data_IF_750410832215
#
_entry.id   IF_750410832215
#
_cell.length_a   1.000
_cell.length_b   1.000
_cell.length_c   1.000
_cell.angle_alpha   90.00
_cell.angle_beta   90.00
_cell.angle_gamma   90.00
#
_symmetry.space_group_name_H-M   'P 1'
#
loop_
_entity.id
_entity.type
_entity.pdbx_description
1 polymer ?
#
# COMPACT_ATOMS: atom_id res chain seq x y z
N UNK A 1 10.80 18.72 3.64
CA UNK A 1 10.22 18.37 2.51
C UNK A 1 9.09 17.35 3.04
N UNK A 2 7.93 17.50 2.50
CA UNK A 2 6.69 16.91 3.16
C UNK A 2 6.58 15.43 2.51
N UNK A 3 6.24 14.08 2.60
CA UNK A 3 5.82 13.43 1.88
C UNK A 3 4.75 12.89 1.80
N UNK A 4 3.65 12.61 1.11
CA UNK A 4 2.04 12.73 1.01
C UNK A 4 1.81 11.25 0.93
N UNK A 5 0.96 10.39 1.16
CA UNK A 5 0.99 8.85 0.85
C UNK A 5 -0.52 8.86 1.23
N UNK A 6 -1.10 8.30 0.05
CA UNK A 6 -2.48 7.59 -0.03
C UNK A 6 -2.10 6.13 -0.05
N UNK A 7 -3.56 6.04 0.38
CA UNK A 7 -3.53 4.23 0.74
C UNK A 7 -4.71 3.80 0.80
N UNK A 8 -4.59 2.47 -0.28
CA UNK A 8 -6.40 1.70 -0.48
C UNK A 8 -7.00 1.78 1.04
N UNK A 9 -8.36 1.50 1.14
CA UNK A 9 -8.65 1.38 2.67
C UNK A 9 -9.09 0.19 2.81
N UNK A 10 -9.22 -0.64 2.17
CA UNK A 10 -9.03 -2.32 1.64
C UNK A 10 -7.93 -3.30 1.46
N UNK A 11 -7.09 -3.19 1.05
CA UNK A 11 -5.86 -3.71 1.30
C UNK A 11 -4.76 -3.24 2.05
N UNK A 12 -4.52 -1.91 2.02
CA UNK A 12 -3.68 -1.02 3.22
C UNK A 12 -2.72 -0.93 2.55
N UNK A 13 -2.60 -1.15 1.01
CA UNK A 13 -1.75 -0.63 -0.01
C UNK A 13 -1.37 1.04 -0.22
N UNK A 14 -0.03 1.18 -0.56
CA UNK A 14 0.03 2.44 -1.04
C UNK A 14 -0.15 2.45 -2.47
N UNK A 15 -0.76 3.45 -2.89
CA UNK A 15 -1.42 3.40 -4.43
C UNK A 15 -0.41 4.71 -4.75
N UNK A 16 -0.53 5.65 -4.24
CA UNK A 16 0.29 6.95 -4.70
C UNK A 16 1.21 7.19 -3.47
N UNK A 17 2.13 7.96 -4.41
CA UNK A 17 3.27 8.68 -2.95
C UNK A 17 3.66 9.94 -3.81
N UNK A 18 3.63 11.09 -3.28
CA UNK A 18 4.05 12.37 -3.41
C UNK A 18 5.38 13.47 -2.61
N UNK A 19 6.13 13.32 -3.33
CA UNK A 19 6.81 15.00 -2.00
C UNK A 19 6.34 16.20 -2.56
N UNK A 20 6.65 17.01 -1.79
CA UNK A 20 6.68 18.51 -1.93
C UNK A 20 7.64 18.97 -0.63
N UNK A 21 8.07 20.68 -1.61
CA UNK A 21 8.46 21.24 -0.46
C UNK A 21 7.75 21.54 0.94
N UNK A 22 8.34 21.78 2.09
CA UNK A 22 7.41 22.16 3.26
C UNK A 22 6.99 23.08 3.55
N UNK A 23 6.88 24.33 2.49
CA UNK A 23 5.98 25.23 2.53
C UNK A 23 4.76 25.02 2.06
N UNK A 24 4.97 24.24 1.02
CA UNK A 24 3.53 24.03 0.14
C UNK A 24 2.34 23.39 1.05
N UNK A 25 1.23 24.06 1.10
CA UNK A 25 0.40 23.74 1.87
C UNK A 25 -0.73 21.27 1.22
N UNK A 26 -0.96 21.12 2.23
CA UNK A 26 -1.13 19.77 2.05
C UNK A 26 -2.53 19.52 1.30
N UNK A 27 -3.16 20.48 1.33
CA UNK A 27 -4.39 20.52 0.16
C UNK A 27 -4.26 20.83 -1.39
N UNK A 28 -2.85 20.84 -1.54
CA UNK A 28 -2.42 21.02 -3.27
C UNK A 28 -1.93 19.82 -3.69
N UNK A 29 -1.34 19.17 -2.56
CA UNK A 29 -1.31 17.70 -3.10
C UNK A 29 -2.34 17.03 -3.30
N UNK A 30 -3.51 17.06 -2.33
CA UNK A 30 -4.83 16.07 -3.14
C UNK A 30 -4.96 15.52 -4.13
N UNK A 31 -5.23 16.44 -4.94
CA UNK A 31 -5.55 15.71 -6.20
C UNK A 31 -4.43 15.06 -7.01
N UNK A 32 -3.35 15.04 -7.04
CA UNK A 32 -2.21 14.36 -7.40
C UNK A 32 -1.83 12.63 -6.43
N UNK A 33 -2.94 13.00 -5.35
CA UNK A 33 -3.21 12.42 -4.51
C UNK A 33 -4.14 10.72 -5.13
N UNK A 34 -5.15 11.41 -5.80
CA UNK A 34 -6.12 10.62 -6.46
C UNK A 34 -5.76 10.06 -7.40
N UNK A 35 -6.60 8.99 -8.19
CA UNK A 35 -6.74 8.49 -9.04
C UNK A 35 -8.16 8.33 -10.43
N UNK A 36 -9.22 8.91 -9.69
CA UNK A 36 -10.07 9.10 -10.05
C UNK A 36 -11.05 8.08 -10.06
N UNK A 37 -10.97 6.62 -9.53
CA UNK A 37 -11.44 5.42 -9.19
C UNK A 37 -12.38 5.50 -7.72
N UNK A 38 -11.51 6.49 -7.17
CA UNK A 38 -12.12 6.22 -5.59
C UNK A 38 -13.57 6.21 -5.72
N UNK A 39 -14.22 5.37 -4.40
CA UNK A 39 -15.59 5.59 -4.15
C UNK A 39 -15.80 6.42 -2.52
N UNK A 40 -14.53 6.62 -2.07
CA UNK A 40 -14.82 7.36 -0.13
C UNK A 40 -12.92 7.70 -0.33
N UNK A 41 -13.09 9.14 -0.41
CA UNK A 41 -11.70 9.37 0.15
C UNK A 41 -11.82 10.02 1.67
N UNK A 42 -11.12 9.84 2.72
CA UNK A 42 -10.64 10.27 3.93
C UNK A 42 -9.66 11.06 4.49
N UNK A 43 -9.71 12.18 4.65
CA UNK A 43 -8.82 13.05 4.56
C UNK A 43 -8.50 13.26 6.31
N UNK A 44 -7.43 14.24 6.63
CA UNK A 44 -7.13 14.71 7.61
C UNK A 44 -8.08 15.78 7.90
N UNK A 45 -8.12 16.38 9.26
CA UNK A 45 -8.70 17.82 9.46
C UNK A 45 -7.98 19.28 8.53
N UNK A 46 -6.46 18.76 7.72
CA UNK A 46 -5.92 19.88 6.87
C UNK A 46 -6.57 19.83 5.03
N UNK A 47 -7.14 18.92 5.09
CA UNK A 47 -7.93 19.05 3.44
C UNK A 47 -9.92 19.09 3.71
N UNK A 48 -10.09 19.89 5.44
CA UNK A 48 -11.18 20.13 5.01
C UNK A 48 -11.58 21.24 4.12
N UNK A 49 -13.13 21.10 3.49
CA UNK A 49 -12.87 22.08 2.36
C UNK A 49 -12.71 21.82 0.95
N UNK A 50 -11.67 20.88 0.69
CA UNK A 50 -11.34 20.08 -0.33
C UNK A 50 -12.40 19.58 -1.16
N UNK A 51 -13.61 19.80 -0.96
CA UNK A 51 -14.95 18.76 -1.39
C UNK A 51 -14.43 18.71 -3.45
N UNK A 52 -14.84 19.59 -3.71
CA UNK A 52 -14.73 20.52 -4.92
C UNK A 52 -13.31 19.67 -5.81
N UNK A 53 -12.16 19.73 -4.71
CA UNK A 53 -10.80 19.01 -5.69
C UNK A 53 -11.31 17.79 -5.96
N UNK A 54 -11.75 17.00 -4.70
CA UNK A 54 -12.10 15.56 -4.82
C UNK A 54 -12.84 15.09 -6.09
N UNK A 55 -14.61 16.41 -6.08
CA UNK A 55 -15.17 15.74 -7.43
C UNK A 55 -14.53 16.23 -8.71
N UNK A 56 -14.27 16.80 -8.83
CA UNK A 56 -13.14 17.33 -10.11
C UNK A 56 -12.14 15.99 -10.36
N UNK A 57 -11.57 15.38 -9.66
CA UNK A 57 -10.66 14.16 -10.09
C UNK A 57 -11.60 13.03 -9.92
N UNK A 58 -11.77 13.31 -8.87
CA UNK A 58 -12.74 11.68 -8.67
C UNK A 58 -14.66 12.01 -8.63
N UNK A 59 -15.26 12.20 -9.66
CA UNK A 59 -16.54 12.34 -9.29
C UNK A 59 -17.21 11.67 -8.90
N UNK A 60 -16.96 10.07 -8.47
CA UNK A 60 -18.29 9.21 -7.48
C UNK A 60 -17.75 9.03 -6.42
N UNK A 61 -16.81 9.81 -6.19
CA UNK A 61 -16.25 10.15 -4.71
C UNK A 61 -17.04 11.36 -3.54
N UNK A 62 -16.97 10.35 -2.50
CA UNK A 62 -17.91 10.83 -0.97
C UNK A 62 -16.73 11.02 -0.41
N UNK A 63 -16.73 12.62 0.20
CA UNK A 63 -15.85 12.82 1.05
C UNK A 63 -15.78 12.57 2.63
N UNK A 64 -15.17 12.26 2.72
CA UNK A 64 -15.20 11.54 4.74
C UNK A 64 -13.79 11.96 5.08
N UNK A 65 -13.59 13.19 4.43
CA UNK A 65 -12.43 14.78 5.53
C UNK A 65 -13.11 14.37 6.81
N UNK A 66 -12.18 14.58 7.64
CA UNK A 66 -12.21 15.27 9.28
C UNK A 66 -12.92 16.68 9.00
N UNK A 67 -13.99 16.95 10.04
CA UNK A 67 -14.28 18.30 10.17
C UNK A 67 -13.90 19.17 11.35
N UNK A 68 -14.06 19.67 11.33
CA UNK A 68 -13.30 20.55 12.73
C UNK A 68 -14.93 20.72 13.62
N UNK A 69 -14.36 20.37 14.80
CA UNK A 69 -15.61 19.96 16.07
C UNK A 69 -15.26 20.66 17.11
N UNK A 70 -14.02 21.31 17.16
CA UNK A 70 -14.37 22.63 18.18
C UNK A 70 -14.30 23.63 17.85
N UNK A 71 -15.29 25.20 18.25
CA UNK A 71 -15.22 26.41 17.80
C UNK A 71 -14.00 27.35 18.55
N UNK A 72 -13.88 28.37 18.29
CA UNK A 72 -12.94 29.52 19.46
C UNK A 72 -13.80 29.65 20.31
N UNK A 73 -14.54 29.63 20.31
CA UNK A 73 -15.76 29.82 21.94
C UNK A 73 -15.28 28.86 22.31
N UNK A 74 -14.59 27.56 22.63
CA UNK A 74 -14.31 26.31 23.22
C UNK A 74 -15.84 25.67 23.08
N UNK A 75 -16.93 25.97 22.01
CA UNK A 75 -17.91 24.86 22.58
C UNK A 75 -17.96 23.55 21.67
N UNK A 76 -17.77 22.28 22.06
CA UNK A 76 -17.25 20.90 21.22
C UNK A 76 -18.62 20.34 20.93
N UNK A 77 -18.64 20.12 19.53
CA UNK A 77 -19.69 19.79 18.44
C UNK A 77 -19.47 18.00 18.77
N UNK A 78 -20.26 17.40 19.65
CA UNK A 78 -20.00 15.64 19.82
C UNK A 78 -20.59 15.27 18.92
N UNK A 79 -21.32 15.59 18.24
CA UNK A 79 -22.31 14.93 16.62
C UNK A 79 -20.83 14.68 15.49
N UNK A 80 -20.42 15.91 15.62
CA UNK A 80 -18.94 15.89 14.69
C UNK A 80 -18.18 15.07 15.24
N UNK A 81 -17.67 14.96 16.44
CA UNK A 81 -16.53 14.15 16.85
C UNK A 81 -16.80 12.84 17.48
N UNK A 82 -18.20 12.89 17.32
CA UNK A 82 -18.45 11.08 16.85
C UNK A 82 -18.22 10.39 15.60
N UNK A 83 -18.77 11.41 14.62
CA UNK A 83 -17.93 10.97 13.31
C UNK A 83 -16.85 10.82 12.93
N UNK A 84 -16.02 12.00 12.96
CA UNK A 84 -14.81 11.84 13.21
C UNK A 84 -13.83 10.73 13.67
N UNK A 85 -14.35 10.36 14.73
CA UNK A 85 -13.55 9.15 15.71
C UNK A 85 -14.03 7.80 14.49
N UNK A 86 -14.85 7.71 13.88
CA UNK A 86 -15.62 6.50 13.09
C UNK A 86 -14.51 6.74 11.95
N UNK A 87 -14.41 7.63 11.09
CA UNK A 87 -12.87 7.70 10.02
C UNK A 87 -11.83 8.04 10.87
N UNK A 88 -11.44 8.41 11.57
CA UNK A 88 -10.16 7.97 11.95
C UNK A 88 -9.46 6.49 11.98
N UNK A 89 -10.77 5.59 12.91
CA UNK A 89 -10.33 4.06 12.63
C UNK A 89 -9.34 3.67 11.22
N UNK A 90 -10.50 4.63 10.02
CA UNK A 90 -9.92 4.24 8.73
C UNK A 90 -8.23 4.65 8.60
N UNK A 91 -8.38 6.03 8.65
CA UNK A 91 -7.21 6.66 8.56
C UNK A 91 -5.97 5.92 9.42
N UNK A 92 -6.01 5.27 10.55
CA UNK A 92 -5.25 4.75 10.84
C UNK A 92 -4.72 3.33 10.32
N UNK A 93 -5.15 2.88 9.40
CA UNK A 93 -4.69 2.42 8.09
C UNK A 93 -3.44 2.89 7.71
N UNK A 94 -3.55 4.46 7.01
CA UNK A 94 -2.37 4.97 6.73
C UNK A 94 -1.26 5.15 7.76
N UNK A 95 -1.57 5.65 9.18
CA UNK A 95 -0.42 5.64 9.90
C UNK A 95 0.30 4.32 9.71
N UNK A 96 -0.50 3.13 10.42
CA UNK A 96 0.20 2.13 10.48
C UNK A 96 1.57 1.67 9.24
N UNK A 97 0.68 2.27 7.88
CA UNK A 97 1.56 2.17 6.84
C UNK A 97 2.93 2.69 7.04
N UNK A 98 2.53 4.54 7.25
CA UNK A 98 3.80 5.20 7.36
C UNK A 98 4.74 4.80 8.40
N UNK A 99 4.38 4.05 9.42
CA UNK A 99 4.67 3.55 10.47
C UNK A 99 5.87 2.24 9.95
N UNK A 100 5.36 1.47 9.37
CA UNK A 100 6.11 0.52 8.41
C UNK A 100 7.25 1.16 7.84
N UNK A 101 7.27 2.26 6.44
CA UNK A 101 8.14 3.21 6.10
C UNK A 101 9.34 3.85 7.29
N UNK A 102 8.41 4.60 8.18
CA UNK A 102 9.92 4.70 9.02
C UNK A 102 10.66 4.32 9.35
N UNK A 103 9.38 2.26 10.41
CA UNK A 103 10.53 2.05 11.87
C UNK A 103 11.11 0.46 10.45
N UNK A 104 10.30 0.28 9.17
CA UNK A 104 11.44 -0.73 8.70
C UNK A 104 11.91 -0.65 8.23
N UNK A 105 12.08 0.47 6.79
CA UNK A 105 12.77 1.02 6.08
C UNK A 105 13.60 2.26 6.57
N UNK A 106 13.61 2.72 7.80
CA UNK A 106 14.73 3.59 7.84
C UNK A 106 14.17 5.37 7.48
N UNK A 107 12.80 5.45 6.96
CA UNK A 107 12.73 6.73 6.10
C UNK A 107 12.41 8.18 6.84
N UNK A 108 13.46 8.25 8.16
CA UNK A 108 13.07 9.27 9.21
C UNK A 108 13.22 10.83 8.59
N UNK A 109 15.00 10.26 7.99
CA UNK A 109 15.29 12.19 7.32
C UNK A 109 15.41 11.71 6.21
N UNK A 110 15.45 13.07 5.32
CA UNK A 110 15.56 13.12 3.92
C UNK A 110 17.27 12.74 4.07
N UNK A 111 18.26 12.15 3.00
CA UNK A 111 19.52 11.95 2.92
C UNK A 111 20.12 12.37 1.78
N UNK A 112 18.94 12.92 0.68
CA UNK A 112 19.66 13.08 -0.46
C UNK A 112 19.32 14.26 -0.24
N UNK A 113 20.31 15.54 -1.02
CA UNK A 113 19.97 16.94 -1.82
C UNK A 113 19.46 17.20 -3.21
N UNK A 114 18.31 18.25 -2.62
CA UNK A 114 16.92 18.00 -3.89
C UNK A 114 16.24 17.16 -3.19
N UNK A 115 15.06 17.41 -4.12
CA UNK A 115 13.17 16.99 -3.78
C UNK A 115 13.35 15.31 -4.83
N UNK A 116 13.78 15.32 -5.89
CA UNK A 116 13.70 14.23 -6.83
C UNK A 116 14.13 13.00 -6.49
N UNK A 117 15.60 13.09 -5.68
CA UNK A 117 16.55 12.01 -5.32
C UNK A 117 15.59 11.02 -4.24
N UNK A 118 14.87 12.35 -3.19
CA UNK A 118 14.54 11.86 -2.04
C UNK A 118 13.11 11.03 -2.19
N UNK A 119 12.27 11.97 -3.43
CA UNK A 119 11.18 11.32 -3.58
C UNK A 119 11.74 9.80 -4.69
N UNK A 120 12.03 9.46 -5.14
CA UNK A 120 12.61 8.19 -5.95
C UNK A 120 13.07 7.37 -4.63
N UNK A 121 13.73 7.85 -3.45
CA UNK A 121 14.13 6.88 -2.28
C UNK A 121 13.01 6.35 -2.00
N UNK A 122 12.09 7.50 -1.66
CA UNK A 122 10.42 7.52 -0.90
C UNK A 122 9.52 5.94 -2.12
N UNK A 123 9.73 6.57 -3.07
CA UNK A 123 9.09 5.67 -4.21
C UNK A 123 9.24 3.78 -4.07
N UNK A 124 10.38 3.48 -3.65
CA UNK A 124 11.15 2.33 -3.36
C UNK A 124 10.85 2.24 -2.60
N UNK A 125 11.01 2.42 -0.98
CA UNK A 125 10.68 1.97 -0.09
C UNK A 125 8.84 1.59 0.30
N UNK A 126 7.83 3.21 -0.58
CA UNK A 126 6.76 2.43 -0.65
C UNK A 126 6.64 1.18 -1.40
N UNK A 127 7.06 1.10 -2.35
CA UNK A 127 7.17 -0.56 -3.07
C UNK A 127 8.01 -1.57 -2.38
N UNK A 128 8.43 -1.98 -1.29
CA UNK A 128 9.02 -2.56 -0.51
C UNK A 128 7.88 -2.52 0.38
N UNK A 129 7.53 -1.44 0.89
CA UNK A 129 6.57 -1.37 2.38
C UNK A 129 5.21 -2.42 1.45
N UNK A 130 4.73 -1.91 0.46
CA UNK A 130 4.01 -2.77 -0.34
C UNK A 130 4.13 -4.09 -0.21
N UNK A 131 5.01 -4.77 -0.88
CA UNK A 131 5.40 -6.16 -0.72
C UNK A 131 5.69 -6.52 0.88
N UNK A 132 6.23 -5.80 1.99
CA UNK A 132 6.53 -6.54 3.59
C UNK A 132 4.88 -6.59 3.99
N UNK A 133 3.57 -5.46 3.64
CA UNK A 133 2.64 -5.75 4.00
C UNK A 133 1.77 -6.99 3.48
N UNK A 134 2.19 -7.67 2.16
CA UNK A 134 1.57 -8.83 1.62
C UNK A 134 2.55 -9.96 1.88
N UNK A 135 3.96 -10.25 2.85
CA UNK A 135 4.43 -11.18 2.69
C UNK A 135 4.20 -12.09 3.12
N UNK A 136 3.07 -12.22 3.86
CA UNK A 136 2.08 -13.65 4.77
C UNK A 136 1.68 -14.46 3.19
N UNK A 137 0.84 -13.50 2.58
CA UNK A 137 -0.07 -14.18 1.55
C UNK A 137 0.71 -14.28 0.29
N UNK A 138 1.99 -13.36 0.01
CA UNK A 138 3.06 -13.98 -1.11
C UNK A 138 3.93 -15.26 -0.72
N UNK A 139 4.10 -15.45 0.52
CA UNK A 139 4.69 -17.06 1.16
C UNK A 139 3.76 -17.96 0.82
N UNK A 140 2.30 -18.08 1.41
CA UNK A 140 1.68 -18.83 1.19
C UNK A 140 1.35 -19.12 -0.65
N UNK A 141 1.15 -18.11 -1.05
CA UNK A 141 0.95 -18.33 -2.45
C UNK A 141 1.72 -19.28 -3.03
N UNK A 142 3.41 -18.84 -2.61
CA UNK A 142 4.44 -19.48 -3.25
C UNK A 142 4.57 -21.13 -2.49
N UNK A 143 4.14 -21.54 -1.74
CA UNK A 143 4.36 -22.83 -1.26
C UNK A 143 3.25 -23.62 -1.92
N UNK A 144 1.70 -23.20 -2.11
CA UNK A 144 0.54 -23.67 -2.82
C UNK A 144 1.26 -24.35 -4.55
N UNK A 145 2.16 -23.14 -4.90
CA UNK A 145 2.49 -23.18 -6.56
C UNK A 145 3.76 -24.82 -6.32
N UNK A 146 4.76 -24.37 -5.34
CA UNK A 146 5.68 -25.50 -4.92
C UNK A 146 5.20 -26.88 -5.25
N UNK A 147 3.99 -27.27 -4.10
CA UNK A 147 3.41 -28.70 -3.84
C UNK A 147 2.67 -28.51 -4.94
N UNK A 148 2.34 -28.09 -5.97
CA UNK A 148 1.50 -28.36 -7.65
C UNK A 148 2.73 -28.87 -8.38
N UNK A 149 3.60 -28.12 -8.22
CA UNK A 149 4.81 -28.87 -8.96
C UNK A 149 5.47 -29.83 -8.26
N UNK A 150 4.86 -31.25 -8.37
CA UNK A 150 5.92 -32.46 -8.62
C UNK A 150 6.06 -32.94 -9.86
N UNK A 151 7.55 -33.06 -9.94
CA UNK A 151 8.06 -33.53 -11.31
C UNK A 151 8.08 -34.55 -11.14
N UNK A 152 7.17 -35.40 -12.04
CA UNK A 152 6.75 -36.71 -12.55
C UNK A 152 8.26 -37.59 -12.84
N UNK A 153 8.04 -38.49 -11.92
CA UNK A 153 9.77 -39.37 -11.98
C UNK A 153 9.46 -39.95 -13.12
N UNK A 154 10.89 -39.54 -13.66
CA UNK A 154 10.85 -40.76 -14.88
C UNK A 154 10.89 -41.73 -14.83
N UNK A 155 10.56 -41.84 -16.08
CA UNK A 155 9.72 -43.28 -16.20
C UNK A 155 11.11 -44.51 -15.95
N UNK A 156 11.39 -45.31 -15.42
CA UNK A 156 12.27 -46.29 -15.69
C UNK A 156 12.28 -46.98 -16.59
N UNK A 157 13.42 -47.12 -17.91
CA UNK A 157 13.05 -47.61 -18.92
C UNK A 157 13.04 -49.19 -18.53
N UNK A 158 12.50 -50.15 -18.71
CA UNK A 158 12.43 -51.33 -18.12
C UNK A 158 12.36 -52.07 -19.50
N UNK A 159 13.96 -51.93 -20.46
CA UNK A 159 14.26 -52.37 -21.25
C UNK A 159 15.61 -52.64 -21.48
N UNK A 160 15.65 -53.14 -20.30
CA UNK A 160 17.24 -53.97 -20.41
C UNK A 160 17.80 -55.55 -19.78
N UNK A 161 16.44 -56.29 -20.00
CA UNK A 161 16.16 -57.81 -19.02
C UNK A 161 16.00 -58.50 -20.48
N UNK A 162 16.55 -58.64 -21.66
CA UNK A 162 16.25 -59.97 -22.12
C UNK A 162 17.18 -60.09 -23.55
N UNK A 163 18.21 -60.20 -22.67
CA UNK A 163 19.40 -60.92 -23.72
C UNK A 163 20.80 -61.44 -23.07
N UNK A 164 20.79 -62.24 -22.30
CA UNK A 164 21.97 -63.24 -21.62
C UNK A 164 21.30 -64.56 -21.43
N UNK A 165 20.56 -65.23 -22.62
CA UNK A 165 20.17 -66.82 -21.64
C UNK A 165 20.28 -67.94 -23.41
N UNK A 166 21.12 -67.47 -23.87
CA UNK A 166 21.31 -69.01 -24.67
C UNK A 166 22.91 -68.80 -25.81
N UNK A 167 24.35 -69.53 -24.68
CA UNK A 167 25.00 -70.18 -25.16
C UNK A 167 25.96 -70.90 -23.93
N UNK A 168 25.33 -71.85 -24.09
CA UNK A 168 26.81 -72.70 -23.26
C UNK A 168 25.85 -74.56 -23.99
N UNK A 169 25.92 -75.25 -24.68
CA UNK A 169 25.75 -76.73 -24.76
C UNK A 169 26.34 -77.12 -26.02
N UNK A 170 27.52 -77.43 -25.78
CA UNK A 170 28.37 -78.64 -26.60
C UNK A 170 29.60 -78.50 -26.33
#
# INVERSE_FOLDING_TARGET
MKAHVAVDSKTKLIHTILASAANIPDTMALPHLLHGRETRVYGDQGYQGQTEAIRAVAPNARDFTNRKYRWPSGRIDEIVKAKNRTKSKVRAKVEHVIGVIKRVFGFQKTRYRGLPKNLHRLEVMAALTNVFMQRRRLLARGESRRSAFTPSAPEADVSAETRLGARNRS
#
